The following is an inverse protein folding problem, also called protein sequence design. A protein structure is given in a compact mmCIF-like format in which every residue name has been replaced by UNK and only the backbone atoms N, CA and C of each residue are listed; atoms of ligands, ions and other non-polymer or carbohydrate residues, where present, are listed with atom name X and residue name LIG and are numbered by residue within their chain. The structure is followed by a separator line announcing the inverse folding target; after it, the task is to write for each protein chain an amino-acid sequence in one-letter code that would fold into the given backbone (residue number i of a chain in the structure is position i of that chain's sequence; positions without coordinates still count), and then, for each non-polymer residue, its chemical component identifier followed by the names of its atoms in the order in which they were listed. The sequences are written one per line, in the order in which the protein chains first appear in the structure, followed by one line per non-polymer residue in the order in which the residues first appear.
data_IF_243560236942
#
_entry.id   IF_243560236942
#
_cell.length_a   1.000
_cell.length_b   1.000
_cell.length_c   1.000
_cell.angle_alpha   90.00
_cell.angle_beta   90.00
_cell.angle_gamma   90.00
#
_symmetry.space_group_name_H-M   'P 1'
#
loop_
_entity.id
_entity.type
_entity.pdbx_description
1 polymer ?
#
# COMPACT_ATOMS: atom_id res chain seq x y z
N UNK A 1 10.90 20.09 -34.25
CA UNK A 1 10.10 19.22 -34.20
C UNK A 1 10.73 18.35 -33.47
N UNK A 2 11.84 17.67 -33.18
CA UNK A 2 12.38 16.71 -32.39
C UNK A 2 12.63 17.15 -30.67
N UNK A 3 13.40 18.29 -31.07
CA UNK A 3 13.18 19.13 -29.47
C UNK A 3 11.94 19.48 -28.58
N UNK A 4 11.05 19.56 -29.11
CA UNK A 4 9.54 20.09 -28.47
C UNK A 4 9.19 18.38 -28.01
N UNK A 5 9.38 17.34 -28.96
CA UNK A 5 9.39 15.97 -28.78
C UNK A 5 10.39 15.27 -27.18
N UNK A 6 11.57 15.70 -27.35
CA UNK A 6 12.44 15.63 -26.32
C UNK A 6 12.33 16.14 -25.34
N UNK A 7 11.96 17.40 -25.14
CA UNK A 7 11.29 18.56 -23.86
C UNK A 7 9.72 17.58 -23.21
N UNK A 8 9.42 17.50 -24.18
CA UNK A 8 8.20 16.78 -23.50
C UNK A 8 8.21 15.40 -23.06
N UNK A 9 8.99 14.97 -23.23
CA UNK A 9 9.39 13.08 -23.03
C UNK A 9 10.05 13.73 -21.40
N UNK A 10 10.97 14.48 -21.69
CA UNK A 10 11.73 14.89 -20.67
C UNK A 10 11.05 15.10 -19.33
N UNK A 11 9.90 15.99 -19.62
CA UNK A 11 9.09 16.14 -18.51
C UNK A 11 8.15 15.55 -18.10
N UNK A 12 7.40 14.56 -19.17
CA UNK A 12 6.82 13.00 -18.86
C UNK A 12 8.07 12.69 -17.77
N UNK A 13 9.05 11.81 -18.08
CA UNK A 13 10.53 11.29 -17.52
C UNK A 13 10.52 12.14 -15.86
N UNK A 14 10.81 13.12 -15.92
CA UNK A 14 10.71 13.78 -14.74
C UNK A 14 9.46 13.93 -13.77
N UNK A 15 7.74 14.34 -14.33
CA UNK A 15 6.78 14.11 -13.48
C UNK A 15 6.74 12.79 -13.05
N UNK A 16 7.17 11.87 -13.78
CA UNK A 16 7.06 10.03 -13.03
C UNK A 16 8.31 10.17 -12.10
N UNK A 17 9.28 10.23 -12.53
CA UNK A 17 10.58 10.72 -10.89
C UNK A 17 10.54 11.48 -9.93
N UNK A 18 9.58 12.58 -10.36
CA UNK A 18 9.37 13.60 -8.77
C UNK A 18 7.99 13.33 -8.28
N UNK A 19 7.45 12.38 -9.03
CA UNK A 19 6.06 11.97 -8.50
C UNK A 19 6.58 10.58 -7.63
N UNK A 20 7.60 9.57 -8.36
CA UNK A 20 8.00 8.78 -7.04
C UNK A 20 9.27 9.40 -6.27
N UNK A 21 9.92 10.58 -6.24
CA UNK A 21 10.11 11.36 -4.78
C UNK A 21 9.59 11.95 -4.31
N UNK A 22 8.28 12.48 -4.27
CA UNK A 22 7.51 12.75 -3.57
C UNK A 22 6.71 11.77 -2.53
N UNK A 23 6.38 10.33 -3.02
CA UNK A 23 5.72 9.50 -2.76
C UNK A 23 6.76 8.42 -1.53
N UNK A 24 7.93 8.80 -2.16
CA UNK A 24 9.67 8.18 -1.01
C UNK A 24 9.76 9.29 0.31
N UNK A 25 9.36 10.38 -0.26
CA UNK A 25 9.67 11.64 0.62
C UNK A 25 8.73 11.19 2.01
N UNK A 26 6.86 11.17 2.04
CA UNK A 26 6.28 11.32 3.03
C UNK A 26 6.75 9.32 3.18
N UNK A 27 7.39 9.08 2.93
CA UNK A 27 7.15 7.75 3.17
C UNK A 27 8.49 7.59 4.61
N UNK A 28 9.06 8.81 4.79
CA UNK A 28 10.34 8.81 5.66
C UNK A 28 10.38 9.64 6.94
N UNK A 29 8.87 10.61 6.81
CA UNK A 29 8.53 11.42 7.97
C UNK A 29 8.47 11.09 9.18
N UNK A 30 9.37 11.00 10.11
CA UNK A 30 9.46 10.26 11.55
C UNK A 30 7.82 11.22 12.11
N UNK A 31 7.25 10.03 13.14
CA UNK A 31 5.91 9.57 13.25
C UNK A 31 5.17 10.91 14.32
N UNK A 32 6.64 11.99 15.20
CA UNK A 32 6.27 13.03 15.84
C UNK A 32 6.13 14.52 14.87
N UNK A 33 6.78 14.40 13.38
CA UNK A 33 6.69 15.57 12.48
C UNK A 33 5.28 15.12 11.48
N UNK A 34 4.76 14.03 11.64
CA UNK A 34 3.47 13.66 10.96
C UNK A 34 2.13 14.20 11.89
N UNK A 35 2.66 14.21 13.61
CA UNK A 35 1.61 14.91 14.57
C UNK A 35 1.95 16.25 14.11
N UNK A 36 2.50 16.87 14.34
CA UNK A 36 2.70 18.08 14.15
C UNK A 36 2.23 18.91 12.75
N UNK A 37 2.32 17.86 11.75
CA UNK A 37 1.42 18.39 10.72
C UNK A 37 0.18 18.23 10.29
N UNK A 38 -0.22 17.01 11.09
CA UNK A 38 -1.87 17.00 11.43
C UNK A 38 -2.62 17.81 11.99
N UNK A 39 -2.12 18.45 12.59
CA UNK A 39 -2.69 19.66 13.64
C UNK A 39 -2.92 20.94 13.00
N UNK A 40 -1.64 21.37 11.99
CA UNK A 40 -1.82 21.73 11.15
C UNK A 40 -2.52 21.71 9.36
N UNK A 41 -2.55 20.56 9.59
CA UNK A 41 -3.23 19.97 7.92
C UNK A 41 -4.36 19.92 7.43
N UNK A 42 -5.34 20.92 8.75
CA UNK A 42 -6.65 20.88 8.37
C UNK A 42 -6.42 21.74 6.93
N UNK A 43 -5.44 22.19 5.97
CA UNK A 43 -5.27 23.15 5.37
C UNK A 43 -4.49 22.59 4.23
N UNK A 44 -3.58 21.55 4.10
CA UNK A 44 -2.58 20.87 2.99
C UNK A 44 -3.47 20.20 2.09
N UNK A 45 -5.34 20.31 1.40
CA UNK A 45 -5.58 19.59 0.92
C UNK A 45 -5.12 20.38 -0.86
N UNK A 46 -4.04 21.21 -0.77
CA UNK A 46 -3.97 22.43 -1.84
C UNK A 46 -2.90 21.51 -2.70
N UNK A 47 -1.94 20.69 -3.00
CA UNK A 47 -1.08 20.33 -3.87
C UNK A 47 -2.04 19.03 -4.53
N UNK A 48 -2.95 18.42 -4.35
CA UNK A 48 -3.78 17.84 -5.10
C UNK A 48 -5.03 18.28 -5.91
N UNK A 49 -4.78 19.79 -5.45
CA UNK A 49 -6.17 20.24 -6.50
C UNK A 49 -6.56 21.18 -7.76
N UNK A 50 -4.63 20.69 -7.93
CA UNK A 50 -4.71 21.14 -9.54
C UNK A 50 -4.91 19.57 -10.56
N UNK A 51 -4.21 18.75 -9.90
CA UNK A 51 -4.61 17.62 -10.83
C UNK A 51 -6.32 16.52 -10.73
N UNK A 52 -6.69 17.31 -9.56
CA UNK A 52 -7.92 16.69 -8.93
C UNK A 52 -9.28 17.23 -9.54
N UNK A 53 -8.80 18.71 -9.75
CA UNK A 53 -9.55 19.69 -10.75
C UNK A 53 -9.59 19.53 -12.00
N UNK A 54 -8.75 19.27 -12.63
CA UNK A 54 -8.44 19.06 -14.38
C UNK A 54 -9.12 16.87 -14.10
N UNK A 55 -9.11 16.60 -13.62
CA UNK A 55 -9.65 15.24 -13.67
C UNK A 55 -11.04 14.98 -13.28
N UNK A 56 -11.59 15.89 -12.29
CA UNK A 56 -13.06 15.68 -11.86
C UNK A 56 -13.32 16.26 -13.25
N UNK A 57 -13.77 16.87 -13.89
CA UNK A 57 -14.33 17.19 -15.60
C UNK A 57 -14.50 15.68 -16.21
N UNK A 58 -13.08 14.69 -15.72
CA UNK A 58 -13.40 13.44 -16.67
C UNK A 58 -14.00 12.29 -15.90
N UNK A 59 -13.86 12.61 -14.47
CA UNK A 59 -14.31 11.67 -13.38
C UNK A 59 -15.33 10.62 -13.69
N UNK A 60 -16.50 11.22 -14.41
CA UNK A 60 -18.51 10.56 -14.43
C UNK A 60 -18.03 9.82 -15.75
N UNK A 61 -17.30 10.21 -16.89
CA UNK A 61 -16.93 9.41 -18.19
C UNK A 61 -16.22 8.11 -17.14
N UNK A 62 -15.28 8.12 -16.60
CA UNK A 62 -14.23 7.19 -16.34
C UNK A 62 -15.20 6.19 -15.42
N UNK A 63 -16.15 6.57 -14.48
CA UNK A 63 -16.98 5.82 -13.89
C UNK A 63 -17.62 5.17 -14.52
N UNK A 64 -18.39 6.02 -15.68
CA UNK A 64 -19.26 4.91 -16.34
C UNK A 64 -18.81 4.27 -16.99
N UNK A 65 -17.69 4.28 -17.57
CA UNK A 65 -16.58 2.86 -18.53
C UNK A 65 -16.25 2.06 -16.88
N UNK A 66 -16.16 2.18 -15.73
CA UNK A 66 -15.81 1.22 -14.97
C UNK A 66 -17.02 0.33 -14.43
N UNK A 67 -18.76 0.83 -14.63
CA UNK A 67 -19.24 0.12 -14.29
C UNK A 67 -19.50 -0.21 -12.83
N UNK A 68 -20.87 -0.26 -12.35
CA UNK A 68 -21.60 -0.02 -11.07
C UNK A 68 -20.63 -1.23 -9.95
N UNK A 69 -20.17 -2.73 -10.50
CA UNK A 69 -19.32 -3.48 -9.97
C UNK A 69 -18.27 -3.29 -9.16
N UNK A 70 -17.57 -2.30 -10.35
CA UNK A 70 -16.05 -2.06 -10.30
C UNK A 70 -15.76 -0.89 -9.14
N UNK A 71 -16.70 0.26 -9.48
CA UNK A 71 -17.38 1.36 -8.74
C UNK A 71 -17.14 0.97 -6.87
N UNK A 72 -18.45 -0.02 -6.54
CA UNK A 72 -18.63 -0.48 -4.89
C UNK A 72 -17.52 -1.56 -4.74
N UNK A 73 -16.66 -1.70 -5.60
CA UNK A 73 -14.96 -3.03 -5.08
C UNK A 73 -14.16 -1.67 -4.90
N UNK A 74 -14.02 -0.95 -5.79
CA UNK A 74 -13.43 0.39 -5.22
C UNK A 74 -13.31 1.62 -4.08
N UNK A 75 -15.03 1.16 -4.03
CA UNK A 75 -15.06 2.23 -2.27
C UNK A 75 -14.80 1.08 -1.10
N UNK A 76 -15.31 -0.09 -1.08
CA UNK A 76 -14.70 -0.98 -0.29
C UNK A 76 -13.05 -1.01 -0.10
N UNK A 77 -12.43 -0.94 -1.14
CA UNK A 77 -10.89 -0.52 -1.25
C UNK A 77 -10.26 0.39 -0.72
N UNK A 78 -11.36 1.56 -0.77
CA UNK A 78 -11.27 3.04 -0.39
C UNK A 78 -11.19 3.25 1.16
N UNK A 79 -12.51 2.53 1.86
CA UNK A 79 -12.50 2.66 2.57
C UNK A 79 -11.87 1.45 3.78
N UNK A 80 -11.16 0.75 3.01
CA UNK A 80 -10.14 -0.76 3.97
C UNK A 80 -8.83 0.52 4.01
N UNK A 81 -8.44 1.35 3.24
CA UNK A 81 -7.11 2.18 2.93
C UNK A 81 -7.66 3.41 4.08
N UNK A 82 -8.78 3.29 4.39
CA UNK A 82 -8.87 4.87 5.69
C UNK A 82 -9.10 5.90 4.69
N UNK A 83 -9.68 6.10 3.47
CA UNK A 83 -9.82 7.53 2.51
C UNK A 83 -8.20 8.13 2.58
N UNK A 84 -7.20 7.32 2.31
CA UNK A 84 -5.87 8.62 2.37
C UNK A 84 -6.22 9.33 1.67
N UNK A 85 -5.70 10.87 2.61
CA UNK A 85 -5.80 12.35 2.14
C UNK A 85 -7.43 12.52 1.59
N UNK A 86 -8.51 11.94 1.91
CA UNK A 86 -9.63 12.20 2.05
C UNK A 86 -10.32 11.57 0.19
N UNK A 87 -9.68 10.70 -0.29
CA UNK A 87 -9.34 10.32 -1.38
C UNK A 87 -10.82 9.90 -1.63
N UNK A 88 -11.80 10.09 -2.35
CA UNK A 88 -13.49 9.30 -2.57
C UNK A 88 -12.87 8.93 -3.88
N UNK A 89 -14.25 8.22 -4.21
CA UNK A 89 -14.48 7.11 -5.75
C UNK A 89 -13.82 8.15 -6.83
N UNK A 90 -15.18 9.92 -6.94
CA UNK A 90 -14.46 10.32 -8.02
C UNK A 90 -12.92 11.17 -7.87
N UNK A 91 -12.76 11.36 -6.92
CA UNK A 91 -11.15 11.77 -6.86
C UNK A 91 -10.09 10.53 -7.40
N UNK A 92 -10.48 9.65 -6.90
CA UNK A 92 -9.62 8.27 -7.86
C UNK A 92 -9.79 8.54 -9.24
N UNK A 93 -10.83 8.48 -10.02
CA UNK A 93 -11.46 8.59 -11.50
C UNK A 93 -10.97 9.54 -11.79
N UNK A 94 -10.29 10.57 -11.21
CA UNK A 94 -9.99 12.16 -11.91
C UNK A 94 -8.51 11.70 -11.69
N UNK A 95 -7.92 11.06 -10.68
CA UNK A 95 -6.40 10.87 -10.96
C UNK A 95 -6.06 9.66 -11.74
N UNK A 96 -7.02 8.83 -12.00
CA UNK A 96 -6.76 7.77 -13.17
C UNK A 96 -7.04 8.32 -14.26
N UNK A 97 -7.68 8.99 -14.69
CA UNK A 97 -8.04 9.81 -15.71
C UNK A 97 -6.59 10.61 -16.52
N UNK A 98 -6.38 11.59 -15.27
CA UNK A 98 -4.93 12.39 -15.63
C UNK A 98 -3.69 11.41 -15.93
N UNK A 99 -3.49 10.53 -15.19
CA UNK A 99 -2.19 9.63 -15.52
C UNK A 99 -2.17 8.93 -15.94
N UNK A 100 -3.87 8.36 -16.47
CA UNK A 100 -3.97 7.52 -17.89
C UNK A 100 -3.78 8.37 -19.07
N UNK A 101 -4.09 9.73 -19.44
CA UNK A 101 -4.00 10.64 -20.30
C UNK A 101 -2.28 10.73 -20.34
N UNK A 102 -1.52 11.18 -19.03
CA UNK A 102 -0.15 11.26 -19.43
C UNK A 102 0.42 10.10 -19.94
N UNK A 103 0.22 8.48 -19.30
CA UNK A 103 0.57 7.56 -19.99
C UNK A 103 0.20 7.21 -21.52
N UNK A 104 -0.74 8.03 -21.87
CA UNK A 104 -0.92 7.62 -23.31
C UNK A 104 -0.55 8.69 -24.30
N UNK A 105 -0.29 9.99 -24.30
CA UNK A 105 0.47 10.63 -24.34
C UNK A 105 2.00 10.53 -24.51
N UNK A 106 2.33 9.73 -23.59
CA UNK A 106 4.18 9.04 -23.31
C UNK A 106 3.86 8.03 -24.18
N UNK A 107 3.03 7.13 -24.52
CA UNK A 107 2.93 5.58 -25.44
C UNK A 107 3.00 6.49 -26.26
N UNK A 108 1.86 7.08 -27.32
CA UNK A 108 2.13 8.24 -28.43
C UNK A 108 3.36 8.74 -29.09
N UNK A 109 4.12 8.90 -27.86
CA UNK A 109 5.38 10.06 -28.35
C UNK A 109 6.46 8.77 -28.70
N UNK A 110 6.12 7.53 -27.78
CA UNK A 110 7.31 6.53 -28.18
C UNK A 110 7.21 5.65 -29.14
N UNK A 111 5.73 5.41 -29.82
CA UNK A 111 5.40 5.24 -30.87
C UNK A 111 5.68 5.26 -32.37
N UNK A 112 5.72 6.71 -32.06
CA UNK A 112 6.21 8.22 -33.12
C UNK A 112 7.61 7.45 -33.59
N UNK A 113 8.19 7.18 -32.41
CA UNK A 113 9.92 6.64 -32.64
C UNK A 113 10.35 5.15 -32.79
N UNK A 114 9.31 4.35 -33.13
CA UNK A 114 9.22 3.27 -33.34
C UNK A 114 9.47 1.98 -32.10
N UNK A 115 9.26 2.61 -31.12
CA UNK A 115 9.93 1.84 -29.51
C UNK A 115 8.51 1.44 -29.10
N UNK A 116 7.93 0.54 -29.84
CA UNK A 116 6.23 0.21 -29.24
C UNK A 116 6.30 -0.80 -28.05
N UNK A 117 7.05 -1.22 -28.13
CA UNK A 117 7.08 -2.33 -26.55
C UNK A 117 7.26 -1.43 -25.18
N UNK A 118 8.72 -0.25 -25.65
CA UNK A 118 8.14 0.99 -23.99
C UNK A 118 7.02 1.55 -23.93
N UNK A 119 6.30 1.62 -25.02
CA UNK A 119 5.21 2.88 -25.43
C UNK A 119 3.79 1.67 -24.49
N UNK A 120 3.88 0.44 -24.90
CA UNK A 120 2.77 -0.12 -24.04
C UNK A 120 3.40 -0.03 -22.65
N UNK A 121 4.49 -0.63 -22.22
CA UNK A 121 4.95 -0.15 -20.72
C UNK A 121 4.67 0.65 -20.05
N UNK A 122 5.26 2.37 -20.72
CA UNK A 122 4.59 3.80 -20.36
C UNK A 122 2.95 3.86 -20.39
N UNK A 123 2.43 3.67 -21.20
CA UNK A 123 0.98 3.21 -21.25
C UNK A 123 0.42 2.36 -19.79
N UNK A 124 0.91 1.33 -19.54
CA UNK A 124 0.53 0.37 -18.78
C UNK A 124 0.58 0.69 -17.39
N UNK A 125 1.92 1.20 -17.11
CA UNK A 125 2.39 1.46 -16.07
C UNK A 125 1.51 3.34 -15.65
N UNK A 126 1.24 4.20 -16.11
CA UNK A 126 0.52 5.48 -16.03
C UNK A 126 -1.21 4.63 -15.25
N UNK A 127 -2.02 3.68 -16.61
CA UNK A 127 -2.88 3.42 -16.02
C UNK A 127 -2.91 2.26 -14.57
N UNK A 128 -1.90 1.54 -14.09
CA UNK A 128 -1.74 0.74 -12.94
C UNK A 128 -1.08 1.94 -11.95
N UNK A 129 -0.58 2.71 -11.80
CA UNK A 129 -0.18 4.20 -10.86
C UNK A 129 -1.07 4.05 -9.91
N UNK A 130 -2.14 4.44 -10.06
CA UNK A 130 -3.08 4.53 -9.14
C UNK A 130 -3.53 3.27 -8.27
N UNK A 131 -3.94 2.69 -8.91
CA UNK A 131 -4.34 1.39 -8.08
C UNK A 131 -2.68 0.47 -6.92
N UNK A 132 -1.89 0.86 -7.72
CA UNK A 132 -0.51 1.05 -6.54
C UNK A 132 -0.39 1.66 -5.30
N UNK A 133 -0.85 2.76 -6.22
CA UNK A 133 -1.32 3.98 -4.72
C UNK A 133 -2.10 3.78 -3.52
N UNK A 134 -3.68 2.89 -4.39
CA UNK A 134 -4.57 2.54 -3.11
C UNK A 134 -3.63 1.06 -2.44
N UNK A 135 -3.30 -0.29 -2.89
CA UNK A 135 -2.94 -0.71 -2.61
C UNK A 135 -1.69 -1.08 -1.55
N UNK A 136 -0.75 -0.10 -2.13
CA UNK A 136 0.47 0.81 -0.87
C UNK A 136 -0.43 1.04 0.35
N UNK A 137 -1.43 1.87 0.36
CA UNK A 137 -1.87 2.64 1.32
C UNK A 137 -2.87 1.85 2.19
N UNK A 138 -3.49 0.95 1.68
CA UNK A 138 -3.90 -0.37 2.67
C UNK A 138 -3.25 -1.28 2.98
N UNK A 139 -2.05 -1.98 2.46
CA UNK A 139 -0.90 -2.20 3.27
C UNK A 139 -0.46 -1.72 4.78
N UNK A 140 -0.07 -0.04 4.46
CA UNK A 140 0.43 0.49 5.68
C UNK A 140 -0.72 0.83 6.20
N UNK A 141 -1.55 1.12 6.18
CA UNK A 141 -2.98 0.98 7.23
C UNK A 141 -3.04 -0.42 8.06
N UNK A 142 -3.21 -1.39 7.44
CA UNK A 142 -3.29 -2.56 7.44
C UNK A 142 -1.60 -2.71 8.72
N UNK A 143 -0.74 -2.74 8.55
CA UNK A 143 0.58 -3.04 9.57
C UNK A 143 0.27 -1.70 10.28
N UNK A 144 0.23 -0.54 10.38
CA UNK A 144 0.01 0.55 11.62
C UNK A 144 -1.27 -0.20 12.39
N UNK A 145 -2.11 -1.19 12.52
CA UNK A 145 -3.44 -1.66 12.83
C UNK A 145 -2.45 -2.90 13.31
N UNK A 146 -1.60 -3.80 12.80
CA UNK A 146 -1.32 -5.27 13.38
C UNK A 146 -0.16 -4.30 14.22
N UNK A 147 0.61 -3.47 13.96
CA UNK A 147 1.74 -3.35 15.11
C UNK A 147 0.95 -2.98 16.43
N UNK A 148 -0.12 -2.12 16.61
CA UNK A 148 -0.47 -1.20 17.45
C UNK A 148 -1.62 -2.65 18.47
N UNK A 149 -1.92 -3.42 17.93
CA UNK A 149 -2.73 -4.30 18.30
C UNK A 149 -2.44 -4.95 19.58
N UNK A 150 -1.22 -5.52 19.68
CA UNK A 150 -0.65 -6.20 20.95
C UNK A 150 -1.00 -5.68 22.07
N UNK A 151 -0.05 -4.08 22.00
CA UNK A 151 -0.19 -2.95 22.85
C UNK A 151 -1.44 -2.17 23.16
N UNK A 152 -2.26 -2.25 22.46
CA UNK A 152 -3.48 -2.31 23.02
C UNK A 152 -4.39 -3.09 23.64
N UNK A 153 -4.12 -5.04 23.10
CA UNK A 153 -4.66 -5.71 24.35
C UNK A 153 -4.14 -5.34 25.17
N UNK A 154 -2.73 -5.42 25.96
CA UNK A 154 -1.99 -5.04 27.33
C UNK A 154 -2.55 -4.11 27.84
N UNK A 155 -3.06 -2.89 27.20
CA UNK A 155 -4.13 -2.38 28.48
C UNK A 155 -5.18 -2.16 28.41
N UNK A 156 -6.04 -2.74 27.13
CA UNK A 156 -7.08 -3.37 27.67
C UNK A 156 -7.60 -3.94 28.78
N UNK A 157 -6.69 -5.43 28.84
CA UNK A 157 -6.64 -6.29 29.89
C UNK A 157 -6.65 -5.46 31.32
N UNK A 158 -5.09 -4.15 31.69
CA UNK A 158 -4.94 -3.92 32.39
C UNK A 158 -6.54 -3.56 33.15
N UNK A 159 -7.31 -2.69 32.34
CA UNK A 159 -8.34 -1.74 32.15
C UNK A 159 -9.60 -2.95 32.37
N UNK A 160 -9.71 -3.77 32.26
CA UNK A 160 -10.73 -4.90 32.26
C UNK A 160 -10.38 -5.55 33.73
N UNK A 161 -9.10 -5.66 34.02
CA UNK A 161 -8.91 -5.94 35.38
C UNK A 161 -8.95 -5.12 36.11
N UNK A 162 -8.87 -3.86 35.76
CA UNK A 162 -9.57 -3.28 37.57
C UNK A 162 -10.60 -3.04 37.43
N UNK A 163 -12.12 -3.99 36.53
CA UNK A 163 -12.66 -4.05 37.06
C UNK A 163 -13.92 -3.60 36.22
N UNK A 164 -13.81 -2.65 34.97
CA UNK A 164 -14.37 -1.98 34.17
C UNK A 164 -14.87 -3.28 33.43
N UNK A 165 -16.40 -3.18 33.02
CA UNK A 165 -16.99 -3.80 31.80
C UNK A 165 -15.95 -3.70 30.57
N UNK A 166 -16.24 -5.08 29.67
CA UNK A 166 -15.15 -4.84 28.80
C UNK A 166 -15.43 -4.05 27.59
N UNK A 167 -17.30 -3.45 27.54
CA UNK A 167 -17.54 -2.34 26.25
C UNK A 167 -17.07 -1.46 26.57
N UNK A 168 -17.30 -0.79 27.98
CA UNK A 168 -16.50 0.97 28.89
C UNK A 168 -14.50 0.66 29.05
N UNK A 169 -14.51 -0.63 28.82
CA UNK A 169 -12.76 -0.23 28.91
C UNK A 169 -12.32 -0.59 27.64
N UNK A 170 -13.21 -1.16 26.39
CA UNK A 170 -13.08 -0.33 25.16
C UNK A 170 -13.10 0.66 24.38
N UNK A 171 -14.44 1.31 25.15
CA UNK A 171 -14.49 2.54 24.78
C UNK A 171 -13.33 3.37 25.42
N UNK A 172 -12.97 3.19 26.49
CA UNK A 172 -11.97 4.25 27.37
C UNK A 172 -11.04 4.07 26.55
N UNK A 173 -9.98 2.99 26.03
CA UNK A 173 -8.67 2.52 26.02
C UNK A 173 -8.72 2.86 24.07
N UNK A 174 -9.99 2.99 23.78
CA UNK A 174 -9.92 3.79 22.17
C UNK A 174 -9.89 4.58 22.16
N UNK A 175 -10.69 5.78 23.55
CA UNK A 175 -10.38 7.22 23.36
C UNK A 175 -9.64 8.19 23.95
N UNK A 176 -8.38 7.28 24.21
CA UNK A 176 -6.78 7.08 24.60
C UNK A 176 -5.82 7.09 23.48
N UNK A 177 -6.19 5.95 22.51
CA UNK A 177 -5.28 5.49 21.69
C UNK A 177 -5.45 6.43 20.61
N UNK A 178 -5.33 6.82 20.05
CA UNK A 178 -4.39 7.59 18.55
C UNK A 178 -4.09 6.55 17.49
N UNK A 179 -4.20 6.48 16.30
CA UNK A 179 -4.58 5.83 15.35
C UNK A 179 -5.37 4.90 14.30
N UNK A 180 -5.15 4.23 13.39
CA UNK A 180 -5.91 3.62 12.40
C UNK A 180 -7.07 2.54 13.33
N UNK A 181 -6.17 1.85 14.36
CA UNK A 181 -6.91 0.55 15.26
C UNK A 181 -8.04 1.27 16.08
N UNK A 182 -7.14 2.66 17.01
CA UNK A 182 -9.00 3.05 17.18
C UNK A 182 -10.08 3.66 16.59
N UNK A 183 -9.62 4.06 15.65
CA UNK A 183 -11.10 4.98 14.20
C UNK A 183 -11.15 3.03 13.88
N UNK A 184 -11.44 2.28 14.21
CA UNK A 184 -11.69 1.21 13.79
C UNK A 184 -12.86 0.61 14.81
N UNK A 185 -12.16 0.58 16.05
CA UNK A 185 -12.93 0.78 16.95
C UNK A 185 -14.16 1.39 17.51
N UNK A 186 -14.14 2.96 17.64
CA UNK A 186 -14.76 4.07 17.28
C UNK A 186 -16.04 3.69 16.62
N UNK A 187 -15.98 3.31 15.02
CA UNK A 187 -16.80 2.49 14.18
C UNK A 187 -18.06 1.65 14.62
N UNK A 188 -17.10 0.65 15.20
CA UNK A 188 -17.51 -0.36 15.44
C UNK A 188 -18.82 -0.27 17.07
N UNK A 189 -18.15 0.37 18.03
CA UNK A 189 -18.83 0.99 19.11
C UNK A 189 -19.93 1.58 18.65
N UNK A 190 -20.19 2.60 18.01
CA UNK A 190 -20.93 3.64 17.44
C UNK A 190 -21.93 2.64 16.36
N UNK A 191 -21.73 0.97 15.90
CA UNK A 191 -22.76 0.23 15.50
C UNK A 191 -23.33 -0.28 16.54
N UNK A 192 -22.82 -0.58 17.34
CA UNK A 192 -23.54 -1.16 18.55
C UNK A 192 -24.27 -0.01 19.67
N UNK A 193 -24.04 0.97 19.14
CA UNK A 193 -25.12 2.28 19.98
C UNK A 193 -25.77 2.29 19.28
N UNK A 194 -26.07 2.04 17.69
CA UNK A 194 -26.74 2.33 16.91
C UNK A 194 -27.84 0.46 17.04
N UNK A 195 -27.80 0.24 17.57
CA UNK A 195 -28.72 -1.36 18.02
C UNK A 195 -27.83 -2.46 17.23
N UNK A 196 -26.76 -2.49 16.53
CA UNK A 196 -26.06 -3.36 15.84
C UNK A 196 -25.89 -4.55 16.76
N UNK A 197 -25.73 -5.72 16.54
CA UNK A 197 -25.89 -6.40 17.66
C UNK A 197 -23.93 -7.27 18.09
N UNK A 198 -23.63 -6.84 18.81
CA UNK A 198 -21.93 -7.34 19.53
C UNK A 198 -21.22 -7.97 18.07
N UNK A 199 -21.85 -9.54 17.99
CA UNK A 199 -21.17 -10.16 16.91
C UNK A 199 -21.14 -9.77 15.80
N UNK A 200 -22.21 -9.17 15.59
CA UNK A 200 -22.45 -8.66 13.84
C UNK A 200 -21.66 -7.24 13.49
N UNK A 201 -21.25 -6.70 14.46
CA UNK A 201 -20.44 -5.21 14.66
C UNK A 201 -19.23 -5.61 14.78
N UNK A 202 -18.05 -7.16 15.41
CA UNK A 202 -16.90 -7.47 15.66
C UNK A 202 -16.91 -8.24 14.16
N UNK A 203 -17.88 -8.80 13.03
CA UNK A 203 -17.34 -9.21 12.27
C UNK A 203 -17.43 -8.45 11.36
N UNK A 204 -18.28 -7.26 11.13
CA UNK A 204 -17.92 -6.02 10.36
C UNK A 204 -16.44 -5.62 10.36
N UNK A 205 -15.82 -5.28 12.02
CA UNK A 205 -14.93 -4.82 11.91
C UNK A 205 -13.59 -5.63 11.19
N UNK A 206 -13.80 -6.93 11.49
CA UNK A 206 -12.92 -8.21 10.66
C UNK A 206 -12.84 -7.98 9.35
N UNK A 207 -13.89 -7.99 8.92
CA UNK A 207 -14.44 -7.36 7.08
C UNK A 207 -13.56 -6.13 6.65
N UNK A 208 -13.64 -5.13 7.63
CA UNK A 208 -13.34 -3.97 6.98
C UNK A 208 -11.69 -4.19 6.77
N UNK A 209 -11.20 -4.52 7.77
CA UNK A 209 -9.57 -4.82 8.02
C UNK A 209 -8.68 -5.73 7.37
N UNK A 210 -9.29 -6.80 7.01
CA UNK A 210 -9.17 -8.03 6.60
C UNK A 210 -7.70 -8.21 6.79
N UNK A 211 -7.37 -8.09 8.13
CA UNK A 211 -5.97 -8.43 8.97
C UNK A 211 -6.17 -9.67 9.48
N UNK A 212 -5.06 -10.55 9.56
CA UNK A 212 -5.16 -11.91 10.00
C UNK A 212 -5.19 -11.68 11.70
N UNK A 213 -4.16 -10.66 12.62
CA UNK A 213 -3.96 -10.35 13.99
C UNK A 213 -5.47 -9.77 14.28
N UNK A 214 -6.68 -8.88 13.57
CA UNK A 214 -7.85 -8.40 13.86
C UNK A 214 -8.89 -9.38 13.73
N UNK A 215 -8.58 -10.71 12.86
CA UNK A 215 -9.54 -11.78 13.21
C UNK A 215 -9.30 -12.79 13.98
N UNK A 216 -8.11 -12.70 14.47
CA UNK A 216 -7.79 -13.77 15.80
C UNK A 216 -7.85 -12.84 17.11
N UNK A 217 -8.18 -11.80 16.97
CA UNK A 217 -8.84 -11.29 18.16
C UNK A 217 -10.34 -11.50 18.23
N UNK A 218 -10.90 -11.12 17.36
CA UNK A 218 -12.28 -11.14 16.95
C UNK A 218 -13.01 -13.09 17.50
N UNK A 219 -11.97 -13.33 16.72
CA UNK A 219 -12.29 -15.10 16.79
C UNK A 219 -12.15 -15.18 18.29
N UNK A 220 -11.21 -14.96 18.88
CA UNK A 220 -10.89 -15.58 20.39
C UNK A 220 -11.56 -14.52 21.25
N UNK A 221 -12.43 -13.49 20.55
CA UNK A 221 -13.16 -12.93 21.54
C UNK A 221 -14.54 -13.52 21.65
N UNK A 222 -15.17 -13.93 20.75
CA UNK A 222 -16.34 -14.63 20.17
C UNK A 222 -16.30 -15.87 21.47
N UNK A 223 -15.28 -16.76 20.87
CA UNK A 223 -15.15 -17.93 21.59
C UNK A 223 -14.43 -17.81 23.01
N UNK A 224 -14.27 -17.34 23.32
CA UNK A 224 -14.00 -16.76 25.35
C UNK A 224 -15.35 -16.25 25.64
N UNK A 225 -16.53 -15.25 25.34
CA UNK A 225 -17.77 -15.29 25.66
C UNK A 225 -18.62 -16.51 25.43
N UNK A 226 -18.28 -17.31 24.35
CA UNK A 226 -19.46 -18.20 24.26
C UNK A 226 -19.08 -19.55 25.55
N UNK A 227 -17.79 -19.64 25.96
CA UNK A 227 -17.26 -20.36 26.75
C UNK A 227 -17.47 -19.94 28.04
N UNK A 228 -17.27 -18.85 28.21
CA UNK A 228 -17.40 -17.97 29.88
C UNK A 228 -15.82 -17.67 30.55
N UNK A 229 -14.82 -17.59 29.54
CA UNK A 229 -13.48 -18.08 29.95
C UNK A 229 -13.59 -16.30 30.19
N UNK A 230 -12.20 -16.05 31.16
CA UNK A 230 -11.62 -14.54 31.87
C UNK A 230 -11.10 -13.73 30.95
N UNK A 231 -11.94 -13.32 30.22
CA UNK A 231 -11.83 -12.15 28.89
C UNK A 231 -10.39 -11.72 29.16
N UNK A 232 -9.80 -11.51 30.77
CA UNK A 232 -8.38 -10.90 30.49
C UNK A 232 -7.08 -11.89 29.89
N UNK A 233 -7.55 -13.32 30.78
CA UNK A 233 -6.54 -13.82 30.42
C UNK A 233 -6.31 -14.23 29.17
N UNK A 234 -7.78 -14.41 28.31
CA UNK A 234 -7.74 -14.47 26.61
C UNK A 234 -6.82 -13.22 25.88
N UNK A 235 -7.36 -12.23 26.11
CA UNK A 235 -6.35 -10.76 26.30
C UNK A 235 -4.76 -10.62 25.85
N UNK A 236 -4.56 -11.40 27.45
CA UNK A 236 -3.30 -11.81 27.13
C UNK A 236 -2.54 -12.56 26.83
N UNK A 237 -3.29 -13.99 26.46
CA UNK A 237 -2.72 -14.42 25.55
C UNK A 237 -2.74 -14.14 24.11
N UNK A 238 -3.53 -13.82 23.52
CA UNK A 238 -3.77 -13.14 21.99
C UNK A 238 -2.79 -11.93 22.09
N UNK A 239 -2.30 -10.84 22.75
CA UNK A 239 -1.18 -10.34 22.36
C UNK A 239 -0.06 -10.91 22.35
N UNK A 240 -0.02 -11.60 23.72
CA UNK A 240 1.41 -12.70 23.69
C UNK A 240 1.56 -13.48 21.96
N UNK A 241 0.59 -14.23 21.59
CA UNK A 241 0.84 -15.34 20.29
C UNK A 241 0.70 -14.22 19.06
N UNK A 242 0.54 -13.12 18.98
CA UNK A 242 0.90 -11.52 18.57
C UNK A 242 2.26 -11.27 18.01
N UNK A 243 2.73 -11.08 18.84
CA UNK A 243 4.13 -11.11 19.52
C UNK A 243 5.33 -12.03 18.82
N UNK A 244 4.44 -13.12 19.00
CA UNK A 244 5.39 -14.58 18.51
C UNK A 244 5.58 -14.51 17.32
N UNK A 245 4.29 -14.42 16.66
CA UNK A 245 4.01 -14.69 15.14
C UNK A 245 4.85 -12.79 14.56
N UNK A 246 5.04 -11.90 15.07
CA UNK A 246 5.39 -10.78 14.45
C UNK A 246 6.90 -11.43 14.57
N UNK A 247 7.82 -11.73 15.95
CA UNK A 247 9.07 -12.59 15.67
C UNK A 247 9.22 -13.34 14.82
N UNK A 248 8.41 -14.57 14.52
CA UNK A 248 8.78 -15.16 13.66
C UNK A 248 8.66 -14.51 12.21
N UNK A 249 7.81 -13.89 11.90
CA UNK A 249 7.91 -13.23 10.94
C UNK A 249 8.99 -11.85 10.04
N UNK A 250 9.17 -11.85 11.11
CA UNK A 250 10.72 -11.05 11.11
C UNK A 250 11.99 -11.50 10.81
N UNK A 251 11.93 -13.00 11.70
CA UNK A 251 12.99 -14.33 10.89
C UNK A 251 12.95 -14.54 9.77
N UNK A 252 11.83 -15.26 9.34
CA UNK A 252 11.07 -15.40 8.05
C UNK A 252 11.77 -14.39 7.13
N UNK A 253 11.42 -13.42 7.43
CA UNK A 253 12.14 -12.35 6.52
C UNK A 253 13.27 -11.95 6.23
N UNK A 254 13.93 -11.93 7.29
CA UNK A 254 15.20 -12.11 7.95
C UNK A 254 15.92 -13.44 6.81
N UNK A 255 15.52 -14.70 6.78
CA UNK A 255 16.00 -15.67 6.35
C UNK A 255 16.01 -15.70 4.64
N UNK A 256 14.57 -14.77 4.38
CA UNK A 256 14.28 -15.00 2.92
C UNK A 256 15.44 -13.96 2.02
N UNK A 257 16.07 -13.37 2.40
CA UNK A 257 17.20 -12.05 2.23
C UNK A 257 18.28 -12.80 1.85
N UNK A 258 18.77 -13.89 2.30
CA UNK A 258 19.99 -14.33 1.93
C UNK A 258 19.70 -15.25 1.18
N UNK A 259 18.95 -15.89 0.34
CA UNK A 259 18.94 -17.03 -1.22
C UNK A 259 18.61 -15.47 -2.28
N UNK A 260 17.85 -13.97 -1.58
CA UNK A 260 17.43 -13.31 -2.42
C UNK A 260 19.19 -12.63 -3.16
N UNK A 261 19.64 -12.65 -2.34
CA UNK A 261 20.82 -12.02 -2.26
C UNK A 261 21.69 -12.69 -3.10
N UNK A 262 21.74 -14.18 -2.69
CA UNK A 262 22.57 -15.04 -3.52
C UNK A 262 22.78 -14.96 -5.03
N UNK A 263 20.77 -14.78 -5.16
CA UNK A 263 20.32 -14.85 -6.67
C UNK A 263 20.97 -14.00 -7.38
N UNK A 264 20.91 -12.30 -6.66
CA UNK A 264 21.20 -11.32 -7.40
C UNK A 264 22.34 -11.16 -7.47
N UNK A 265 23.39 -11.84 -6.67
CA UNK A 265 25.12 -11.82 -7.00
C UNK A 265 25.23 -13.00 -8.40
N UNK A 266 24.66 -13.92 -8.47
CA UNK A 266 24.61 -14.81 -9.09
C UNK A 266 24.26 -14.11 -10.66
N UNK A 267 23.07 -13.57 -10.51
CA UNK A 267 22.38 -13.14 -11.76
C UNK A 267 23.94 -12.05 -12.24
N UNK A 268 24.23 -11.46 -11.69
CA UNK A 268 25.03 -10.38 -12.07
C UNK A 268 26.83 -10.96 -12.29
N UNK A 269 26.93 -11.56 -11.66
CA UNK A 269 27.99 -12.20 -12.37
C UNK A 269 28.69 -13.27 -12.99
N UNK A 270 27.62 -14.50 -13.05
CA UNK A 270 27.57 -15.06 -14.26
C UNK A 270 27.61 -14.21 -15.49
N UNK A 271 26.76 -13.25 -15.95
CA UNK A 271 27.04 -13.06 -17.13
C UNK A 271 28.37 -11.85 -17.38
N UNK A 272 28.85 -11.56 -16.05
CA UNK A 272 30.29 -10.83 -16.22
C UNK A 272 31.65 -11.52 -16.38
N UNK A 273 31.43 -12.86 -15.65
CA UNK A 273 32.00 -13.93 -16.22
C UNK A 273 32.09 -14.46 -17.60
N UNK A 274 31.26 -14.50 -18.08
CA UNK A 274 31.20 -14.93 -19.56
C UNK A 274 31.49 -13.93 -20.66
N UNK A 275 30.98 -12.52 -20.03
CA UNK A 275 31.98 -11.50 -20.56
C UNK A 275 33.59 -11.63 -21.10
N UNK A 276 33.82 -11.63 -19.88
CA UNK A 276 35.02 -11.60 -19.75
C UNK A 276 35.72 -13.13 -20.61
N UNK A 277 35.52 -14.07 -19.79
CA UNK A 277 35.84 -15.41 -20.95
C UNK A 277 35.80 -15.19 -22.45
N UNK A 278 34.57 -14.85 -22.99
CA UNK A 278 34.64 -14.67 -24.50
C UNK A 278 35.78 -13.45 -24.83
N UNK A 279 35.61 -12.47 -24.30
CA UNK A 279 36.51 -10.94 -24.43
C UNK A 279 37.83 -12.01 -24.56
N UNK A 280 38.70 -13.10 -23.51
CA UNK A 280 39.89 -13.42 -23.31
C UNK A 280 39.71 -14.65 -24.41
N UNK A 281 39.09 -15.07 -25.22
CA UNK A 281 39.36 -15.74 -25.92
C UNK A 281 39.77 -15.03 -27.43
N UNK A 282 38.64 -13.73 -27.40
CA UNK A 282 38.78 -13.27 -28.87
C UNK A 282 39.91 -12.61 -28.75
N UNK A 283 40.78 -11.77 -27.25
CA UNK A 283 41.86 -11.28 -27.47
C UNK A 283 43.23 -12.44 -27.33
N UNK A 284 42.93 -13.85 -26.56
CA UNK A 284 43.94 -14.82 -27.12
C UNK A 284 43.87 -15.58 -27.90
N UNK A 285 42.64 -15.52 -29.15
CA UNK A 285 42.98 -16.29 -30.10
C UNK A 285 43.61 -15.61 -31.27
N UNK A 286 43.50 -14.49 -31.24
CA UNK A 286 43.74 -14.00 -32.39
C UNK A 286 42.81 -14.12 -33.72
N UNK A 287 41.86 -14.98 -33.23
CA UNK A 287 40.58 -15.11 -34.63
C UNK A 287 39.60 -13.59 -34.81
N UNK A 288 40.01 -13.46 -36.21
CA UNK A 288 38.96 -12.36 -36.21
C UNK A 288 37.85 -12.87 -36.95
N UNK A 289 36.51 -12.64 -35.44
CA UNK A 289 35.20 -12.75 -35.73
C UNK A 289 34.03 -12.14 -37.12
N UNK A 290 34.96 -11.45 -37.68
CA UNK A 290 34.56 -10.18 -38.74
C UNK A 290 34.97 -11.21 -39.88
N UNK A 291 35.50 -11.96 -40.30
CA UNK A 291 35.95 -13.12 -41.09
C UNK A 291 34.82 -14.50 -41.14
N UNK A 292 34.56 -14.85 -40.05
CA UNK A 292 33.35 -15.82 -39.27
C UNK A 292 32.17 -15.12 -40.01
N UNK A 293 32.00 -13.87 -39.88
CA UNK A 293 30.56 -13.57 -40.07
C UNK A 293 30.18 -12.95 -41.49
N UNK A 294 31.55 -12.64 -42.38
CA UNK A 294 31.13 -12.62 -43.49
C UNK A 294 31.50 -13.23 -44.45
N UNK A 295 32.06 -14.38 -44.01
CA UNK A 295 32.35 -16.00 -45.62
C UNK A 295 31.10 -16.61 -45.22
N UNK A 296 30.35 -16.74 -45.89
CA UNK A 296 29.12 -17.54 -46.44
C UNK A 296 28.70 -17.48 -47.52
#
# INVERSE_FOLDING_TARGET
MELLLSALMGLAVYGVFHGVRLYRADAKLPSDLAIALEVGATRTTAVGSGIDRMGMRYAPSVLRMMGPKRVDALRRRLDMAGNPGGMTVDRYAARRAVYGALGAMAALSLIVRGQTVIAVVAFAYGMLWTDVIIRSAIRRRRADIERTLPDFLDVLAVVVSAGLGFRQALERVAEKYKGPWSDELRITLRQMDMGVSRREAFDQLRKRNASEQVSMFVTALQQGEELGAPIVDTLIQIANDMRRTDAQNARRSAAQAVPKTTLVVTMVMLPATMILIVLSFYYGSGVDFGEILSGG
#
